data_IF_892273252934
#
_entry.id   IF_892273252934
#
_cell.length_a   1.000
_cell.length_b   1.000
_cell.length_c   1.000
_cell.angle_alpha   90.00
_cell.angle_beta   90.00
_cell.angle_gamma   90.00
#
_symmetry.space_group_name_H-M   'P 1'
#
loop_
_entity.id
_entity.type
_entity.pdbx_description
1 polymer ?
#
# COMPACT_ATOMS: atom_id res chain seq x y z
N UNK A 1 21.72 -1.71 7.70
CA UNK A 1 21.18 -1.03 6.31
C UNK A 1 19.70 -1.03 6.77
N UNK A 2 18.85 -0.41 7.17
CA UNK A 2 17.38 -0.53 7.00
C UNK A 2 17.24 -0.17 5.62
N UNK A 3 16.50 -1.66 5.14
CA UNK A 3 16.17 -1.39 3.72
C UNK A 3 14.80 -0.86 3.50
N UNK A 4 15.27 0.36 3.16
CA UNK A 4 13.54 1.35 2.84
C UNK A 4 12.88 0.56 1.84
N UNK A 5 11.80 -0.02 2.24
CA UNK A 5 10.96 -1.17 1.08
C UNK A 5 9.76 0.61 0.87
N UNK A 6 10.01 1.22 -0.63
CA UNK A 6 9.27 1.73 -1.10
C UNK A 6 8.06 1.25 -1.52
N UNK A 7 6.51 1.16 -1.16
CA UNK A 7 5.35 0.82 -1.73
C UNK A 7 4.66 1.94 -2.91
N UNK A 8 3.50 1.63 -3.56
CA UNK A 8 3.07 2.49 -4.42
C UNK A 8 1.60 2.40 -4.12
N UNK A 9 0.96 3.34 -3.53
CA UNK A 9 -0.92 3.18 -3.55
C UNK A 9 -1.29 2.67 -5.34
N UNK A 10 -2.08 2.25 -4.93
CA UNK A 10 -3.09 2.09 -6.37
C UNK A 10 -3.99 2.68 -6.54
N UNK A 11 -5.05 3.01 -5.67
CA UNK A 11 -5.98 3.86 -5.81
C UNK A 11 -6.09 4.82 -4.66
N UNK A 12 -6.52 5.61 -4.59
CA UNK A 12 -6.81 6.38 -2.94
C UNK A 12 -7.43 5.81 -2.25
N UNK A 13 -7.00 6.19 -1.01
CA UNK A 13 -7.84 5.88 0.11
C UNK A 13 -7.60 6.39 1.33
N UNK A 14 -9.17 7.06 1.96
CA UNK A 14 -9.23 8.11 2.91
C UNK A 14 -9.05 7.37 4.67
N UNK A 15 -7.84 7.70 5.36
CA UNK A 15 -8.17 7.30 6.44
C UNK A 15 -9.64 7.02 7.36
N UNK A 16 -9.80 6.43 7.56
CA UNK A 16 -11.50 6.28 8.65
C UNK A 16 -11.00 6.52 10.05
N UNK A 17 -9.50 6.26 10.31
CA UNK A 17 -9.55 6.20 11.90
C UNK A 17 -8.06 6.37 11.94
N UNK A 18 -7.41 7.28 13.24
CA UNK A 18 -6.39 8.17 13.36
C UNK A 18 -5.41 7.59 12.99
N UNK A 19 -5.04 5.91 13.40
CA UNK A 19 -4.32 5.36 12.98
C UNK A 19 -4.08 4.93 11.35
N UNK A 20 -4.80 5.32 10.94
CA UNK A 20 -4.56 5.05 9.38
C UNK A 20 -4.47 6.04 8.48
N UNK A 21 -3.25 6.18 7.33
CA UNK A 21 -2.71 6.93 6.64
C UNK A 21 -3.82 7.14 5.47
N UNK A 22 -4.20 8.34 4.88
CA UNK A 22 -4.59 8.84 3.57
C UNK A 22 -3.39 8.36 3.05
N UNK A 23 -4.07 7.92 1.61
CA UNK A 23 -2.82 7.58 0.05
C UNK A 23 -3.84 8.22 -0.80
N UNK A 24 -3.42 8.41 -2.04
CA UNK A 24 -3.41 9.11 -3.01
C UNK A 24 -3.15 7.78 -3.89
N UNK A 25 -3.58 7.37 -5.27
CA UNK A 25 -3.47 6.56 -6.45
C UNK A 25 -1.90 7.24 -6.61
N UNK A 26 -1.21 6.65 -7.17
CA UNK A 26 1.05 6.69 -7.33
C UNK A 26 1.21 7.07 -6.70
N UNK A 27 1.12 7.41 -5.71
CA UNK A 27 1.65 7.90 -3.55
C UNK A 27 2.42 7.03 -3.63
N UNK A 28 3.82 7.82 -3.60
CA UNK A 28 4.95 6.40 -2.89
C UNK A 28 5.07 7.06 -1.10
N UNK A 29 4.91 5.81 -0.82
CA UNK A 29 5.12 5.49 0.82
C UNK A 29 6.02 4.25 1.15
N UNK A 30 6.44 4.94 2.35
CA UNK A 30 7.75 4.16 2.71
C UNK A 30 7.21 3.42 3.56
N UNK A 31 7.34 1.94 3.37
CA UNK A 31 6.89 1.16 4.22
C UNK A 31 7.94 1.34 5.41
N UNK A 32 6.94 0.92 6.81
CA UNK A 32 7.47 1.04 7.97
C UNK A 32 7.24 -0.51 8.59
N UNK A 33 6.34 -1.24 8.21
CA UNK A 33 6.05 -2.76 8.79
C UNK A 33 4.79 -3.09 7.90
N UNK A 34 5.46 -4.28 7.41
CA UNK A 34 4.45 -5.54 6.79
C UNK A 34 4.54 -6.30 7.66
N UNK A 35 4.84 -6.57 9.03
CA UNK A 35 4.01 -8.12 9.53
C UNK A 35 2.69 -8.50 9.80
N UNK A 36 1.63 -7.58 9.66
CA UNK A 36 0.32 -7.55 9.30
C UNK A 36 -0.13 -7.16 7.85
N UNK A 37 -1.53 -7.72 7.93
CA UNK A 37 -2.30 -7.19 6.63
C UNK A 37 -2.55 -5.34 6.53
N UNK A 38 -2.28 -5.35 7.44
CA UNK A 38 -2.21 -3.89 7.62
C UNK A 38 -0.91 -3.48 7.65
N UNK A 39 -0.66 -2.62 6.70
CA UNK A 39 1.32 -2.22 6.61
C UNK A 39 0.98 -0.84 7.26
N UNK A 40 2.06 -0.22 7.93
CA UNK A 40 2.50 0.93 8.65
C UNK A 40 3.16 1.36 7.35
N UNK A 41 3.38 2.39 7.16
CA UNK A 41 3.67 3.58 5.90
C UNK A 41 3.87 4.84 6.19
N UNK A 42 4.62 5.40 5.48
CA UNK A 42 5.08 6.75 5.81
C UNK A 42 4.98 7.64 4.71
N UNK A 43 4.04 8.47 5.19
CA UNK A 43 4.32 9.67 3.37
C UNK A 43 5.18 10.28 3.70
N UNK A 44 5.60 11.95 2.28
CA UNK A 44 6.47 12.61 2.27
C UNK A 44 6.43 13.56 3.67
N UNK A 45 5.07 14.04 4.19
CA UNK A 45 4.91 14.56 5.04
C UNK A 45 5.49 13.96 6.67
N UNK A 46 6.08 13.09 6.77
CA UNK A 46 6.62 12.51 7.80
C UNK A 46 5.43 11.93 8.79
N UNK A 47 4.28 12.03 7.71
CA UNK A 47 2.89 11.17 9.04
C UNK A 47 3.25 9.35 8.83
N UNK A 48 2.90 8.88 9.93
CA UNK A 48 2.55 7.48 9.75
C UNK A 48 1.01 7.16 9.72
N UNK A 49 0.97 5.84 9.33
CA UNK A 49 -0.37 5.21 9.85
C UNK A 49 -0.28 3.89 9.01
N UNK A 50 -1.37 3.16 9.40
CA UNK A 50 -2.03 1.77 8.59
C UNK A 50 -3.23 1.99 7.29
N UNK A 51 -2.21 1.54 6.35
CA UNK A 51 -3.38 1.38 5.08
C UNK A 51 -3.41 0.00 4.72
N UNK A 52 -3.84 -0.86 4.14
CA UNK A 52 -4.35 -2.09 3.50
C UNK A 52 -3.43 -2.27 2.37
N UNK A 53 -2.95 -3.23 2.88
CA UNK A 53 -2.11 -4.09 1.98
C UNK A 53 -2.47 -4.10 0.58
N UNK A 54 -3.87 -4.70 0.25
CA UNK A 54 -4.55 -4.63 -1.25
C UNK A 54 -4.75 -2.92 -2.09
N UNK A 55 -4.66 -2.09 -1.50
CA UNK A 55 -4.65 -0.94 -1.52
C UNK A 55 -2.96 -0.36 -2.03
N UNK A 56 -1.87 -1.03 -1.45
CA UNK A 56 -0.57 -0.28 -1.88
C UNK A 56 0.19 -1.80 -2.45
N UNK A 57 1.03 -1.22 -2.88
CA UNK A 57 2.03 -2.45 -3.97
C UNK A 57 3.37 -2.09 -3.70
N UNK A 58 4.27 -3.24 -3.18
CA UNK A 58 5.44 -3.04 -2.92
C UNK A 58 6.45 -2.99 -4.45
N UNK A 59 7.23 -2.09 -4.57
CA UNK A 59 7.88 -1.80 -5.81
C UNK A 59 9.30 -2.78 -6.06
N UNK A 60 9.47 -3.78 -4.86
CA UNK A 60 10.31 -5.15 -4.89
C UNK A 60 9.86 -6.61 -5.01
N UNK A 61 8.71 -6.38 -5.78
CA UNK A 61 8.15 -7.62 -6.21
C UNK A 61 8.22 -8.01 -7.76
N UNK A 62 9.13 -8.19 -8.21
CA UNK A 62 9.18 -9.22 -9.75
C UNK A 62 8.15 -10.27 -8.94
N UNK A 63 7.01 -10.57 -9.65
CA UNK A 63 6.37 -12.18 -10.10
C UNK A 63 5.23 -12.19 -9.34
N UNK A 64 4.29 -11.69 -8.61
CA UNK A 64 3.10 -11.41 -8.05
C UNK A 64 1.83 -10.59 -8.55
N UNK A 65 1.94 -9.94 -10.20
CA UNK A 65 0.78 -9.97 -10.34
C UNK A 65 -0.16 -10.51 -11.80
N UNK A 66 0.13 -11.73 -11.43
CA UNK A 66 -0.01 -12.87 -12.49
C UNK A 66 -1.26 -13.69 -12.03
N UNK A 67 -2.43 -13.09 -11.37
CA UNK A 67 -3.16 -14.30 -10.95
C UNK A 67 -4.40 -13.48 -10.75
N UNK A 68 -5.42 -12.58 -10.60
CA UNK A 68 -5.91 -11.82 -10.42
C UNK A 68 -6.78 -10.72 -11.29
N UNK A 69 -6.95 -11.27 -12.55
CA UNK A 69 -7.85 -10.76 -13.71
C UNK A 69 -9.04 -11.70 -14.20
N UNK A 70 -9.70 -12.01 -13.41
CA UNK A 70 -10.26 -12.80 -14.27
C UNK A 70 -11.87 -12.93 -13.78
N UNK A 71 -12.30 -11.89 -13.26
CA UNK A 71 -14.01 -11.77 -12.03
C UNK A 71 -14.76 -10.37 -12.71
N UNK A 72 -14.97 -10.09 -13.92
CA UNK A 72 -15.88 -9.49 -14.32
C UNK A 72 -16.59 -9.07 -15.93
N UNK A 73 -16.54 -10.65 -16.08
CA UNK A 73 -17.07 -11.04 -17.26
C UNK A 73 -18.20 -12.18 -16.68
N UNK A 74 -19.16 -12.00 -16.50
CA UNK A 74 -20.40 -12.34 -17.09
C UNK A 74 -21.92 -11.69 -16.61
N UNK A 75 -22.27 -10.81 -17.50
CA UNK A 75 -23.61 -10.26 -17.25
C UNK A 75 -24.88 -11.76 -16.98
#
# INVERSE_FOLDING_TARGET
MAEEVVVVAKFDYVAQQEQELDIKKNERLWLLDDSKSWWRVRNSMNKTGFVPSNYVERKNSARKASIVKNLKDTL
#
